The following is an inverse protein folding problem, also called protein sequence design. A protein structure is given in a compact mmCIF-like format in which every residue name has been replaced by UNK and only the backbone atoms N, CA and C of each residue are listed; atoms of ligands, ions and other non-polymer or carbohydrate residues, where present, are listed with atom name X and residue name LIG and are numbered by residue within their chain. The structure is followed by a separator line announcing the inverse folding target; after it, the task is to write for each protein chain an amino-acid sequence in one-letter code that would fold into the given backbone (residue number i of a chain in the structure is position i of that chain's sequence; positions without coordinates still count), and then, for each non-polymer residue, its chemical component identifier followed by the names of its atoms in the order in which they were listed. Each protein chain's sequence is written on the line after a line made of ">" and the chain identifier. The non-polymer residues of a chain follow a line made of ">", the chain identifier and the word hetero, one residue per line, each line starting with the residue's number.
data_IF_748451994386
#
_entry.id   IF_748451994386
#
_cell.length_a   1.000
_cell.length_b   1.000
_cell.length_c   1.000
_cell.angle_alpha   90.00
_cell.angle_beta   90.00
_cell.angle_gamma   90.00
#
_symmetry.space_group_name_H-M   'P 1'
#
loop_
_entity.id
_entity.type
_entity.pdbx_description
1 polymer ?
#
# COMPACT_ATOMS: atom_id res chain seq x y z
N UNK A 1 23.72 51.28 -13.00
CA UNK A 1 22.57 50.46 -12.75
C UNK A 1 22.56 49.02 -13.34
N UNK A 2 21.79 48.68 -11.84
CA UNK A 2 22.00 47.07 -13.02
C UNK A 2 21.31 46.92 -14.14
N UNK A 3 21.57 45.73 -15.22
CA UNK A 3 21.47 46.05 -16.63
C UNK A 3 19.66 45.10 -16.28
N UNK A 4 18.80 45.56 -17.28
CA UNK A 4 17.60 45.69 -17.31
C UNK A 4 17.18 43.95 -17.37
N UNK A 5 18.03 43.10 -18.14
CA UNK A 5 18.14 41.91 -18.72
C UNK A 5 18.51 40.90 -16.99
N UNK A 6 19.53 41.45 -16.15
CA UNK A 6 19.43 40.95 -14.93
C UNK A 6 18.35 41.05 -14.21
N UNK A 7 17.58 42.55 -13.98
CA UNK A 7 16.06 42.38 -13.28
C UNK A 7 15.34 41.35 -13.45
N UNK A 8 14.66 41.04 -14.86
CA UNK A 8 14.35 40.47 -15.49
C UNK A 8 14.71 38.73 -15.15
N UNK A 9 15.82 38.33 -15.09
CA UNK A 9 16.20 36.86 -14.79
C UNK A 9 16.05 36.86 -13.36
N UNK A 10 15.84 37.69 -11.70
CA UNK A 10 15.79 37.71 -10.86
C UNK A 10 14.20 37.56 -10.58
N UNK A 11 13.51 38.02 -11.42
CA UNK A 11 11.79 38.18 -11.58
C UNK A 11 11.43 36.80 -11.96
N UNK A 12 12.16 36.36 -12.90
CA UNK A 12 11.74 35.01 -13.65
C UNK A 12 12.07 34.28 -12.38
N UNK A 13 13.78 33.98 -11.94
CA UNK A 13 13.75 33.02 -11.20
C UNK A 13 13.05 33.41 -9.90
N UNK A 14 12.60 34.32 -9.03
CA UNK A 14 11.35 34.64 -7.85
C UNK A 14 10.48 33.68 -8.20
N UNK A 15 9.84 33.79 -9.41
CA UNK A 15 8.42 33.56 -9.67
C UNK A 15 8.49 31.49 -9.75
N UNK A 16 9.84 31.33 -10.56
CA UNK A 16 10.30 30.07 -10.60
C UNK A 16 10.42 29.23 -9.32
N UNK A 17 10.92 29.71 -8.42
CA UNK A 17 11.63 29.38 -7.04
C UNK A 17 9.86 29.05 -6.50
N UNK A 18 9.43 30.28 -6.53
CA UNK A 18 8.38 30.24 -5.84
C UNK A 18 7.24 28.98 -5.95
N UNK A 19 7.03 28.85 -7.64
CA UNK A 19 6.20 27.90 -8.08
C UNK A 19 7.16 26.26 -8.35
N UNK A 20 7.95 25.79 -7.85
CA UNK A 20 8.91 25.11 -7.60
C UNK A 20 8.57 24.27 -5.76
N UNK A 21 8.82 25.79 -5.05
CA UNK A 21 7.99 24.99 -3.45
C UNK A 21 7.27 25.26 -3.64
N UNK A 22 5.63 25.58 -4.04
CA UNK A 22 4.51 25.46 -4.02
C UNK A 22 4.22 24.42 -4.66
N UNK A 23 4.47 23.99 -5.47
CA UNK A 23 4.53 22.24 -6.09
C UNK A 23 5.04 21.54 -4.99
N UNK A 24 5.94 21.65 -4.82
CA UNK A 24 6.79 20.31 -3.77
C UNK A 24 5.54 20.44 -2.28
N UNK A 25 5.97 21.57 -2.13
CA UNK A 25 4.54 21.52 -0.42
C UNK A 25 3.59 21.23 -0.87
N UNK A 26 3.06 21.24 -1.78
CA UNK A 26 1.72 20.64 -2.43
C UNK A 26 1.56 19.27 -1.79
N UNK A 27 2.46 18.21 -2.74
CA UNK A 27 2.79 17.37 -2.74
C UNK A 27 3.34 16.66 -1.50
N UNK A 28 4.29 17.26 -0.72
CA UNK A 28 4.41 17.13 0.42
C UNK A 28 3.00 17.10 1.74
N UNK A 29 2.37 17.99 1.42
CA UNK A 29 1.03 18.39 2.16
C UNK A 29 0.01 17.72 1.97
N UNK A 30 -0.19 16.82 0.79
CA UNK A 30 -0.97 15.58 0.28
C UNK A 30 -0.84 14.70 0.84
N UNK A 31 0.56 14.46 1.03
CA UNK A 31 1.31 12.95 1.80
C UNK A 31 1.00 12.85 3.03
N UNK A 32 1.25 14.35 3.89
CA UNK A 32 1.44 14.81 5.34
C UNK A 32 -0.23 14.46 5.54
N UNK A 33 -1.41 14.57 4.80
CA UNK A 33 -2.70 14.64 5.36
C UNK A 33 -3.08 13.33 5.77
N UNK A 34 -2.40 12.27 4.44
CA UNK A 34 -2.48 10.72 4.59
C UNK A 34 -2.00 10.06 6.37
N UNK A 35 -1.22 11.17 6.82
CA UNK A 35 -0.31 10.44 8.42
C UNK A 35 -1.13 11.19 9.00
N UNK A 36 -2.38 12.34 8.81
CA UNK A 36 -2.72 12.61 10.05
C UNK A 36 -3.98 11.66 10.64
N UNK A 37 -3.89 11.69 12.23
CA UNK A 37 -4.99 10.72 13.07
C UNK A 37 -6.20 10.83 12.58
N UNK A 38 -6.85 10.10 12.18
CA UNK A 38 -8.51 10.03 11.60
C UNK A 38 -9.46 10.65 12.96
N UNK A 39 -10.57 10.39 13.16
CA UNK A 39 -11.56 10.90 14.22
C UNK A 39 -10.98 10.26 15.35
N UNK A 40 -10.63 8.81 15.48
CA UNK A 40 -10.11 7.81 16.21
C UNK A 40 -8.60 8.14 16.73
N UNK A 41 -8.08 9.18 16.69
CA UNK A 41 -6.57 9.60 17.09
C UNK A 41 -5.60 8.98 16.47
N UNK A 42 -5.97 7.73 15.84
CA UNK A 42 -4.88 6.78 14.67
C UNK A 42 -5.13 6.85 13.53
N UNK A 43 -3.60 7.14 13.10
CA UNK A 43 -3.70 6.90 11.90
C UNK A 43 -3.81 5.86 11.28
N UNK A 44 -3.49 5.64 9.75
CA UNK A 44 -3.87 4.26 8.84
C UNK A 44 -2.73 3.69 9.36
N UNK A 45 -1.31 4.20 8.97
CA UNK A 45 -0.02 3.29 9.43
C UNK A 45 -0.21 2.94 11.28
N UNK A 46 -0.89 3.24 11.81
CA UNK A 46 -1.18 2.86 13.36
C UNK A 46 -1.69 1.96 13.39
N UNK A 47 -3.25 1.59 12.38
CA UNK A 47 -4.12 0.94 12.32
C UNK A 47 -3.50 -0.51 11.64
N UNK A 48 -2.70 -0.42 10.63
CA UNK A 48 -1.90 -1.04 9.80
C UNK A 48 -1.28 -2.03 10.78
N UNK A 49 -0.32 -1.30 12.02
CA UNK A 49 0.65 -2.08 12.73
C UNK A 49 -0.28 -2.94 14.21
N UNK A 50 -1.22 -2.08 14.50
CA UNK A 50 -2.42 -2.60 15.27
C UNK A 50 -2.89 -4.24 14.40
N UNK A 51 -3.06 -4.17 13.41
CA UNK A 51 -3.58 -5.54 13.21
C UNK A 51 -2.63 -6.35 12.74
N UNK A 52 -1.80 -6.55 12.21
CA UNK A 52 -0.43 -7.26 12.12
C UNK A 52 -0.15 -7.66 13.19
N UNK A 53 -0.11 -6.80 14.23
CA UNK A 53 0.11 -7.28 15.61
C UNK A 53 -0.51 -8.19 16.33
N UNK A 54 -1.89 -7.70 16.39
CA UNK A 54 -3.10 -8.93 16.75
C UNK A 54 -3.10 -10.08 15.78
N UNK A 55 -2.68 -10.24 14.80
CA UNK A 55 -3.20 -11.56 13.90
C UNK A 55 -1.77 -12.28 13.93
N UNK A 56 -0.36 -11.36 14.39
CA UNK A 56 0.89 -12.49 14.11
C UNK A 56 0.89 -13.71 14.58
N UNK A 57 0.49 -14.13 15.60
CA UNK A 57 0.11 -15.37 16.07
C UNK A 57 -1.22 -16.52 15.18
N UNK A 58 -2.00 -15.81 14.38
CA UNK A 58 -2.38 -16.52 13.30
C UNK A 58 -1.78 -17.39 11.97
N UNK A 59 -0.23 -16.65 12.24
CA UNK A 59 0.77 -17.28 10.92
C UNK A 59 1.39 -17.98 11.00
N UNK A 60 1.01 -19.05 10.65
CA UNK A 60 2.21 -19.97 9.77
C UNK A 60 3.35 -19.64 9.47
N UNK A 61 4.71 -20.72 9.03
CA UNK A 61 5.38 -20.27 8.67
C UNK A 61 5.29 -20.26 6.97
N UNK A 62 4.72 -21.07 6.59
CA UNK A 62 4.03 -21.64 5.20
C UNK A 62 3.12 -20.37 4.56
N UNK A 63 2.49 -19.62 5.79
CA UNK A 63 1.49 -18.66 4.88
C UNK A 63 2.29 -16.93 4.93
N UNK A 64 3.42 -17.32 5.72
CA UNK A 64 4.28 -16.08 5.97
C UNK A 64 5.21 -16.29 4.64
N UNK A 65 5.80 -17.53 4.25
CA UNK A 65 6.46 -17.71 3.00
C UNK A 65 4.87 -17.39 1.72
N UNK A 66 4.18 -17.73 1.83
CA UNK A 66 3.23 -17.69 0.85
C UNK A 66 3.09 -16.02 0.33
N UNK A 67 2.64 -15.31 1.35
CA UNK A 67 2.81 -13.57 1.56
C UNK A 67 4.39 -13.44 1.03
N UNK A 68 5.52 -13.83 1.35
CA UNK A 68 6.78 -13.51 0.60
C UNK A 68 6.62 -13.47 -0.73
N UNK A 69 5.86 -14.20 -1.39
CA UNK A 69 6.08 -15.12 -3.18
C UNK A 69 5.40 -13.96 -3.19
N UNK A 70 3.79 -13.69 -2.83
CA UNK A 70 3.38 -12.22 -3.82
C UNK A 70 3.53 -11.03 -3.97
N UNK A 71 4.75 -11.04 -3.14
CA UNK A 71 5.36 -9.52 -2.71
C UNK A 71 6.79 -9.41 -4.00
N UNK A 72 7.06 -10.77 -4.23
CA UNK A 72 8.65 -10.96 -5.16
C UNK A 72 8.22 -9.73 -6.50
N UNK A 73 7.67 -9.36 -6.86
CA UNK A 73 8.00 -8.83 -8.11
C UNK A 73 8.05 -6.93 -7.79
N UNK A 74 8.09 -7.05 -6.24
CA UNK A 74 7.81 -5.58 -5.58
C UNK A 74 9.25 -5.35 -5.59
N UNK A 75 9.83 -3.83 -5.86
CA UNK A 75 11.49 -3.84 -5.95
C UNK A 75 12.09 -3.94 -4.41
N UNK A 76 13.10 -4.47 -4.18
CA UNK A 76 13.26 -4.83 -2.96
C UNK A 76 13.34 -3.54 -1.98
N UNK A 77 13.72 -2.38 -2.71
CA UNK A 77 13.71 -0.97 -2.16
C UNK A 77 12.14 -0.46 -1.04
N UNK A 78 10.76 -1.34 -1.97
CA UNK A 78 9.48 -1.08 -1.72
C UNK A 78 8.85 -2.36 -0.72
N UNK A 79 9.75 -3.37 -0.90
CA UNK A 79 8.76 -4.78 -0.53
C UNK A 79 8.66 -4.63 0.88
N UNK A 80 9.43 -4.53 1.57
CA UNK A 80 8.06 -4.40 3.36
C UNK A 80 7.50 -3.51 3.52
N UNK A 81 7.57 -2.33 2.39
CA UNK A 81 6.40 -1.27 3.14
C UNK A 81 5.26 -2.20 2.20
N UNK A 82 5.48 -3.00 0.83
CA UNK A 82 4.30 -3.56 0.72
C UNK A 82 3.49 -4.45 1.28
N UNK A 83 4.57 -5.32 1.35
CA UNK A 83 4.30 -6.32 2.44
C UNK A 83 3.55 -5.98 3.41
N UNK A 84 3.70 -4.93 4.36
CA UNK A 84 3.13 -4.70 5.62
C UNK A 84 2.25 -3.97 4.87
N UNK A 85 1.65 -2.79 4.35
CA UNK A 85 0.76 -3.03 3.88
C UNK A 85 -0.65 -4.10 3.43
N UNK A 86 -0.13 -5.20 2.73
CA UNK A 86 -0.80 -6.15 2.70
C UNK A 86 -1.38 -7.07 3.73
N UNK A 87 0.52 -7.10 4.33
CA UNK A 87 -0.43 -7.88 5.76
C UNK A 87 -0.95 -7.09 6.80
N UNK A 88 -1.60 -6.25 7.18
CA UNK A 88 -2.37 -5.08 7.34
C UNK A 88 -3.61 -5.23 7.43
N UNK A 89 -3.82 -5.39 5.70
CA UNK A 89 -5.14 -5.89 5.61
C UNK A 89 -5.83 -6.98 5.46
N UNK A 90 -5.02 -7.91 5.15
CA UNK A 90 -5.14 -9.18 5.50
C UNK A 90 -5.64 -9.34 6.87
N UNK A 91 -4.83 -8.94 7.88
CA UNK A 91 -4.97 -9.12 9.60
C UNK A 91 -6.62 -8.11 10.00
N UNK A 92 -6.70 -7.34 9.19
CA UNK A 92 -7.82 -6.33 8.90
C UNK A 92 -9.28 -7.40 9.06
N UNK A 93 -9.10 -8.05 7.47
CA UNK A 93 -9.85 -8.82 7.13
C UNK A 93 -9.90 -10.42 8.09
N UNK A 94 -8.79 -10.90 8.61
CA UNK A 94 -9.27 -12.03 9.48
C UNK A 94 -9.81 -11.90 10.98
N UNK A 95 -9.44 -10.65 11.82
CA UNK A 95 -10.01 -9.63 12.42
C UNK A 95 -11.65 -10.02 12.32
N UNK A 96 -12.04 -9.45 11.02
CA UNK A 96 -13.67 -8.98 10.89
C UNK A 96 -13.69 -10.46 10.40
N UNK A 97 -13.15 -11.34 10.17
CA UNK A 97 -13.94 -12.92 9.90
C UNK A 97 -13.77 -13.69 11.32
N UNK A 98 -12.95 -13.33 12.01
CA UNK A 98 -12.70 -14.09 13.92
C UNK A 98 -12.36 -15.31 13.44
N UNK A 99 -11.50 -14.95 12.61
CA UNK A 99 -10.58 -16.67 11.99
C UNK A 99 -9.61 -17.36 13.44
N UNK A 100 -9.09 -18.42 13.45
CA UNK A 100 -8.74 -19.55 14.24
C UNK A 100 -7.28 -19.82 14.12
N UNK A 101 -7.13 -19.22 12.64
CA UNK A 101 -5.78 -19.52 11.74
C UNK A 101 -5.72 -19.00 10.15
N UNK A 102 -4.66 -18.37 10.12
CA UNK A 102 -4.46 -17.87 8.83
C UNK A 102 -4.92 -18.65 7.76
N UNK A 103 -5.29 -18.80 6.52
CA UNK A 103 -5.37 -19.62 5.16
C UNK A 103 -5.07 -18.51 4.43
N UNK A 104 -4.69 -19.37 3.35
CA UNK A 104 -4.53 -18.89 1.91
C UNK A 104 -5.69 -18.56 1.14
N UNK A 105 -6.95 -18.38 1.69
CA UNK A 105 -7.99 -17.98 1.15
C UNK A 105 -7.91 -16.47 2.21
N UNK A 106 -7.95 -16.10 2.85
CA UNK A 106 -7.70 -15.14 3.39
C UNK A 106 -7.02 -14.12 2.93
N UNK A 107 -5.88 -14.68 3.03
CA UNK A 107 -4.31 -14.21 2.78
C UNK A 107 -4.62 -13.23 0.79
N UNK A 108 -5.73 -14.28 0.07
CA UNK A 108 -5.77 -13.89 -1.50
C UNK A 108 -7.11 -13.05 -1.01
N UNK A 109 -7.95 -12.95 -0.36
CA UNK A 109 -8.64 -12.19 -0.15
C UNK A 109 -8.34 -10.60 0.07
N UNK A 110 -7.51 -10.84 1.20
CA UNK A 110 -6.79 -9.71 1.42
C UNK A 110 -5.76 -9.30 0.86
N UNK A 111 -5.07 -9.95 -0.22
CA UNK A 111 -4.59 -9.28 -0.86
C UNK A 111 -4.65 -8.22 -2.18
N UNK A 112 -6.13 -9.01 -2.54
CA UNK A 112 -7.12 -8.20 -3.73
C UNK A 112 -7.63 -6.92 -3.00
N UNK A 113 -7.95 -7.19 -1.66
CA UNK A 113 -8.41 -5.88 -1.19
C UNK A 113 -7.33 -4.80 -0.94
N UNK A 114 -6.33 -5.51 -0.76
CA UNK A 114 -4.84 -4.37 -0.46
C UNK A 114 -4.51 -3.83 -2.21
N UNK A 115 -4.63 -4.28 -3.20
CA UNK A 115 -3.81 -4.18 -4.42
C UNK A 115 -5.08 -3.45 -5.53
N UNK A 116 -4.36 -2.66 -6.45
CA UNK A 116 -5.02 -2.53 -7.26
C UNK A 116 -5.24 -2.89 -8.49
N UNK A 117 -6.43 -2.98 -9.40
CA UNK A 117 -6.45 -4.24 -10.40
C UNK A 117 -5.38 -4.18 -11.34
N UNK A 118 -4.60 -3.32 -11.51
CA UNK A 118 -3.65 -3.70 -12.29
C UNK A 118 -2.35 -3.98 -11.64
N UNK A 119 -2.23 -4.81 -10.53
CA UNK A 119 -1.29 -5.59 -9.95
C UNK A 119 -1.80 -6.89 -10.06
N UNK A 120 -3.25 -7.01 -9.91
CA UNK A 120 -3.35 -8.53 -10.02
C UNK A 120 -2.92 -9.58 -10.84
N UNK A 121 -2.49 -9.02 -11.99
CA UNK A 121 -1.98 -10.03 -12.58
C UNK A 121 -0.89 -11.14 -12.66
N UNK A 122 -0.28 -10.38 -11.39
CA UNK A 122 0.94 -11.41 -10.63
C UNK A 122 0.34 -12.50 -9.60
N UNK A 123 -0.89 -12.12 -8.92
CA UNK A 123 -1.93 -12.93 -8.32
C UNK A 123 -2.25 -14.14 -8.90
N UNK A 124 -2.93 -13.72 -9.99
CA UNK A 124 -3.54 -14.56 -10.91
C UNK A 124 -2.47 -15.54 -11.38
N UNK A 125 -1.22 -15.28 -12.32
CA UNK A 125 -0.05 -16.14 -12.06
C UNK A 125 0.29 -16.98 -11.31
N UNK A 126 0.38 -16.71 -10.01
CA UNK A 126 0.88 -17.51 -8.76
C UNK A 126 -0.34 -18.51 -8.47
N UNK A 127 -1.24 -17.88 -8.67
CA UNK A 127 -2.58 -18.91 -8.08
C UNK A 127 -2.70 -20.05 -9.41
N UNK A 128 -2.84 -19.59 -10.76
CA UNK A 128 -2.47 -20.77 -11.29
C UNK A 128 -1.53 -21.57 -11.04
N UNK A 129 -0.20 -21.17 -10.87
CA UNK A 129 1.10 -21.89 -10.60
C UNK A 129 0.58 -23.40 -9.63
N UNK A 130 -0.17 -22.60 -8.29
CA UNK A 130 0.00 -23.41 -7.36
C UNK A 130 -1.70 -24.41 -7.25
N UNK A 131 -2.24 -24.21 -8.55
CA UNK A 131 -3.44 -25.07 -9.15
C UNK A 131 -4.81 -24.97 -8.33
N UNK A 132 -4.53 -23.53 -7.84
CA UNK A 132 -5.59 -22.61 -6.95
C UNK A 132 -6.88 -22.01 -7.97
N UNK A 133 -8.00 -22.85 -7.97
CA UNK A 133 -9.60 -22.16 -8.57
C UNK A 133 -9.24 -20.26 -8.52
N UNK A 134 -9.62 -19.82 -9.54
CA UNK A 134 -9.52 -18.86 -9.47
C UNK A 134 -11.11 -17.97 -9.36
N UNK A 135 -11.61 -18.82 -9.92
CA UNK A 135 -13.26 -19.02 -10.08
C UNK A 135 -13.67 -17.98 -8.78
N UNK A 136 -13.36 -18.87 -7.62
CA UNK A 136 -14.26 -18.55 -6.46
C UNK A 136 -13.84 -17.15 -5.86
N UNK A 137 -12.67 -16.75 -6.71
CA UNK A 137 -12.22 -15.14 -6.20
C UNK A 137 -12.80 -13.99 -6.93
N UNK A 138 -13.91 -14.12 -8.69
CA UNK A 138 -14.08 -13.46 -9.52
C UNK A 138 -14.62 -12.24 -8.86
N UNK A 139 -15.41 -12.22 -7.64
CA UNK A 139 -16.43 -11.40 -7.13
C UNK A 139 -15.73 -10.50 -6.43
N UNK A 140 -14.57 -10.85 -5.85
CA UNK A 140 -13.49 -9.64 -4.98
C UNK A 140 -13.17 -8.88 -6.10
N UNK A 141 -12.49 -9.52 -7.16
CA UNK A 141 -11.45 -9.04 -8.54
C UNK A 141 -12.68 -7.55 -8.86
N UNK A 142 -14.36 -7.81 -8.63
CA UNK A 142 -14.94 -6.95 -9.46
C UNK A 142 -15.28 -5.75 -8.26
N UNK A 143 -15.15 -6.07 -6.85
CA UNK A 143 -15.50 -5.42 -5.97
C UNK A 143 -14.48 -3.73 -5.99
N UNK A 144 -13.36 -4.02 -6.65
CA UNK A 144 -12.12 -2.94 -6.06
C UNK A 144 -11.61 -2.09 -7.39
#
# INVERSE_FOLDING_TARGET
>A
MPNDLFMWIIVLWSIFLAGTVGIGGFFMFRKFLKRMPKQDGKSILDWQEHYINETRHLWSEDQKEFLNELVEPVPELFRDIAKGTIAGKIGELALKENVDSMTDDIIIKGYISATPKRDHKFLVKKLKEKNIDIKQYESYFQKN
#
